data_IF_430402026655
#
_entry.id   IF_430402026655
#
_cell.length_a   1.000
_cell.length_b   1.000
_cell.length_c   1.000
_cell.angle_alpha   90.00
_cell.angle_beta   90.00
_cell.angle_gamma   90.00
#
_symmetry.space_group_name_H-M   'P 1'
#
loop_
_entity.id
_entity.type
_entity.pdbx_description
1 polymer ?
#
# COMPACT_ATOMS: atom_id res chain seq x y z
N UNK A 1 6.21 -16.18 -15.88
CA UNK A 1 5.99 -14.81 -16.08
C UNK A 1 5.53 -14.17 -14.69
N UNK A 2 6.53 -13.74 -13.83
CA UNK A 2 5.83 -13.16 -12.65
C UNK A 2 6.19 -11.45 -12.52
N UNK A 3 5.11 -10.97 -12.66
CA UNK A 3 5.09 -9.38 -12.90
C UNK A 3 4.66 -8.79 -11.95
N UNK A 4 5.09 -9.17 -10.63
CA UNK A 4 4.89 -8.48 -9.10
C UNK A 4 6.20 -7.87 -8.59
N UNK A 5 5.48 -6.24 -9.11
CA UNK A 5 6.11 -5.25 -8.29
C UNK A 5 7.65 -4.95 -7.70
N UNK A 6 8.69 -5.11 -8.07
CA UNK A 6 10.21 -4.37 -7.61
C UNK A 6 10.09 -2.94 -7.88
N UNK A 7 9.04 -2.45 -7.02
CA UNK A 7 9.73 -0.77 -7.06
C UNK A 7 10.85 -0.96 -6.15
N UNK A 8 11.85 -1.02 -6.82
CA UNK A 8 13.20 -1.48 -5.66
C UNK A 8 13.64 -0.09 -4.81
N UNK A 9 13.84 -0.78 -3.93
CA UNK A 9 14.28 0.32 -3.04
C UNK A 9 15.54 1.55 -3.28
N UNK A 10 16.03 1.17 -4.55
CA UNK A 10 16.81 1.64 -5.32
C UNK A 10 16.45 2.94 -5.88
N UNK A 11 15.07 2.95 -6.40
CA UNK A 11 14.59 3.95 -7.48
C UNK A 11 13.89 5.30 -6.15
N UNK A 12 13.78 4.56 -5.16
CA UNK A 12 13.11 5.24 -3.74
C UNK A 12 14.59 5.88 -3.02
N UNK A 13 15.66 5.86 -2.83
CA UNK A 13 16.29 6.79 -1.99
C UNK A 13 16.71 7.87 -3.56
N UNK A 14 16.96 8.05 -4.91
CA UNK A 14 17.27 8.50 -5.47
C UNK A 14 16.01 9.75 -5.60
N UNK A 15 15.03 9.36 -5.37
CA UNK A 15 13.70 10.43 -5.84
C UNK A 15 13.65 11.09 -4.45
N UNK A 16 13.86 10.60 -3.21
CA UNK A 16 14.10 11.35 -2.00
C UNK A 16 14.93 12.70 -2.31
N UNK A 17 15.80 12.21 -2.59
CA UNK A 17 17.23 13.82 -2.76
C UNK A 17 16.72 15.05 -3.74
N UNK A 18 16.13 15.01 -4.62
CA UNK A 18 15.99 14.83 -6.00
C UNK A 18 14.55 15.96 -6.10
N UNK A 19 13.22 15.71 -5.67
CA UNK A 19 11.84 15.95 -6.51
C UNK A 19 11.26 16.14 -4.84
N UNK A 20 11.28 15.82 -3.66
CA UNK A 20 9.85 16.15 -2.91
C UNK A 20 9.21 16.76 -2.27
N UNK A 21 10.56 18.12 -1.36
CA UNK A 21 9.57 19.10 -0.88
C UNK A 21 8.96 18.54 0.44
N UNK A 22 8.43 17.68 0.79
CA UNK A 22 8.09 16.89 2.12
C UNK A 22 8.86 16.30 2.70
N UNK A 23 8.38 15.77 4.24
CA UNK A 23 9.23 14.78 5.16
C UNK A 23 9.56 13.71 5.02
N UNK A 24 10.53 13.31 5.38
CA UNK A 24 10.50 11.72 5.75
C UNK A 24 9.31 10.76 5.89
N UNK A 25 8.90 11.22 6.99
CA UNK A 25 7.48 10.52 7.57
C UNK A 25 6.36 10.35 6.29
N UNK A 26 6.03 11.69 5.61
CA UNK A 26 5.37 11.46 5.04
C UNK A 26 5.09 10.39 3.88
N UNK A 27 6.84 10.26 3.51
CA UNK A 27 7.49 9.45 3.00
C UNK A 27 7.65 8.34 3.00
N UNK A 28 7.63 7.85 4.22
CA UNK A 28 7.51 6.44 4.67
C UNK A 28 6.39 6.01 5.02
N UNK A 29 5.13 6.63 5.34
CA UNK A 29 3.76 6.50 5.50
C UNK A 29 3.38 6.26 4.13
N UNK A 30 3.60 6.77 2.56
CA UNK A 30 3.48 6.55 1.62
C UNK A 30 3.74 5.13 1.01
N UNK A 31 4.81 4.69 1.80
CA UNK A 31 5.48 3.10 0.93
C UNK A 31 4.52 2.39 2.00
N UNK A 32 4.69 2.51 3.06
CA UNK A 32 3.62 1.65 3.87
C UNK A 32 2.52 1.65 3.17
N UNK A 33 1.80 2.32 2.72
CA UNK A 33 0.63 2.54 2.17
C UNK A 33 0.17 1.63 1.07
N UNK A 34 1.61 1.81 -0.04
CA UNK A 34 1.99 0.81 -1.11
C UNK A 34 1.96 -0.70 -0.77
N UNK A 35 2.97 -0.85 0.22
CA UNK A 35 3.09 -2.50 0.76
C UNK A 35 1.59 -2.68 1.27
N UNK A 36 0.68 -2.25 1.73
CA UNK A 36 0.32 -2.54 2.13
C UNK A 36 -1.08 -2.79 1.39
N UNK A 37 -1.17 -1.70 0.30
CA UNK A 37 -1.94 -1.88 -0.88
C UNK A 37 -1.20 -3.59 -1.59
N UNK A 38 -0.66 -3.95 -1.71
CA UNK A 38 0.15 -5.29 -2.40
C UNK A 38 -0.52 -6.04 -1.66
N UNK A 39 -0.42 -6.41 -0.19
CA UNK A 39 -0.90 -7.17 0.82
C UNK A 39 -2.45 -7.26 0.99
N UNK A 40 -3.17 -6.55 0.70
CA UNK A 40 -4.74 -6.15 0.24
C UNK A 40 -5.22 -6.91 -1.14
N UNK A 41 -4.12 -6.69 -2.41
CA UNK A 41 -3.98 -7.44 -3.73
C UNK A 41 -3.73 -9.24 -3.45
N UNK A 42 -2.91 -9.26 -2.27
CA UNK A 42 -2.50 -10.81 -2.49
C UNK A 42 -3.42 -11.52 -1.40
N UNK A 43 -4.42 -10.99 -0.93
CA UNK A 43 -5.65 -11.32 -0.67
C UNK A 43 -6.01 -11.26 1.15
N UNK A 44 -4.71 -10.77 1.91
CA UNK A 44 -4.48 -10.44 3.20
C UNK A 44 -5.63 -9.86 3.88
N UNK A 45 -5.76 -10.19 4.86
CA UNK A 45 -6.84 -9.00 5.79
C UNK A 45 -6.54 -7.84 6.04
N UNK A 46 -7.46 -7.19 6.32
CA UNK A 46 -7.16 -5.45 6.78
C UNK A 46 -5.80 -5.62 7.63
N UNK A 47 -6.33 -6.01 9.04
CA UNK A 47 -5.66 -6.30 10.07
C UNK A 47 -4.15 -6.89 9.54
N UNK A 48 -3.34 -7.92 8.76
CA UNK A 48 -3.04 -8.16 8.53
C UNK A 48 -2.12 -7.56 8.12
N UNK A 49 -2.77 -7.11 6.48
CA UNK A 49 -1.31 -6.08 5.94
C UNK A 49 -1.28 -4.85 6.92
N UNK A 50 -1.92 -3.86 7.82
CA UNK A 50 -1.96 -3.17 8.84
C UNK A 50 -0.38 -3.67 9.46
N UNK A 51 -0.45 -4.23 9.72
CA UNK A 51 0.74 -5.31 10.85
C UNK A 51 1.69 -5.12 9.75
N UNK A 52 2.32 -5.55 8.82
CA UNK A 52 2.97 -6.01 7.77
C UNK A 52 3.45 -4.69 7.19
N UNK A 53 2.46 -3.86 6.71
CA UNK A 53 2.99 -2.43 5.88
C UNK A 53 3.59 -1.28 7.15
N UNK A 54 3.38 -1.91 8.19
CA UNK A 54 4.46 -1.24 9.52
C UNK A 54 3.57 0.32 9.80
N UNK A 55 2.49 0.30 9.17
CA UNK A 55 1.57 1.34 9.79
C UNK A 55 0.80 1.02 11.32
N UNK A 56 0.82 -0.67 11.92
CA UNK A 56 1.02 -1.17 13.01
C UNK A 56 -0.68 -1.18 12.98
N UNK A 57 -1.55 -0.51 12.58
CA UNK A 57 -3.36 -0.45 13.42
C UNK A 57 -3.92 -0.23 11.99
N UNK A 58 -4.89 -0.94 12.40
CA UNK A 58 -6.00 -0.92 11.12
C UNK A 58 -6.79 0.42 10.68
N UNK A 59 -6.85 1.36 12.41
CA UNK A 59 -7.01 2.78 12.23
C UNK A 59 -5.71 3.52 11.49
N UNK A 60 -5.26 3.70 11.72
CA UNK A 60 -3.76 3.96 10.89
C UNK A 60 -3.50 4.02 9.76
N UNK A 61 -3.76 2.48 8.86
CA UNK A 61 -4.14 1.88 7.92
C UNK A 61 -5.50 2.69 7.42
N UNK A 62 -6.67 2.89 7.58
CA UNK A 62 -7.91 3.42 7.40
C UNK A 62 -7.66 4.91 6.99
N UNK A 63 -7.05 5.28 8.35
CA UNK A 63 -6.28 6.75 7.94
C UNK A 63 -5.55 7.14 6.81
N UNK A 64 -4.62 6.35 6.46
CA UNK A 64 -3.70 6.61 5.17
C UNK A 64 -4.47 6.24 4.41
N UNK A 65 -5.41 5.18 4.08
CA UNK A 65 -6.21 5.01 2.26
C UNK A 65 -7.30 6.46 2.00
N UNK A 66 -7.87 6.56 3.60
CA UNK A 66 -8.99 7.77 3.36
C UNK A 66 -8.23 9.02 2.79
N UNK A 67 -6.74 9.50 3.27
CA UNK A 67 -6.43 10.40 3.28
C UNK A 67 -5.37 10.67 1.94
N UNK A 68 -5.19 9.42 1.71
CA UNK A 68 -4.34 9.07 0.12
C UNK A 68 -5.11 9.08 -1.31
N UNK A 69 -6.21 7.64 -1.20
CA UNK A 69 -7.03 7.61 -1.54
C UNK A 69 -8.44 7.40 -2.09
N UNK A 70 -8.97 8.18 -1.03
CA UNK A 70 -10.62 8.34 -0.84
C UNK A 70 -10.81 7.38 -0.53
N UNK A 71 -10.89 6.13 -0.53
CA UNK A 71 -11.76 4.66 -0.41
C UNK A 71 -10.86 4.07 1.38
N UNK A 72 -11.83 3.11 1.68
CA UNK A 72 -11.15 2.48 2.52
C UNK A 72 -10.69 1.04 2.16
N UNK A 73 -9.70 0.11 3.20
CA UNK A 73 -8.93 -0.80 2.76
C UNK A 73 -9.92 -1.88 2.23
N UNK A 74 -11.01 -1.95 2.62
CA UNK A 74 -12.16 -2.75 2.97
C UNK A 74 -13.27 -2.81 1.38
N UNK A 75 -13.11 -1.75 0.58
CA UNK A 75 -13.56 -1.63 -0.56
C UNK A 75 -12.67 -1.52 -1.20
N UNK A 76 -11.20 -1.53 -1.19
CA UNK A 76 -10.07 -1.36 -1.94
C UNK A 76 -10.27 -2.69 -2.34
N UNK A 77 -10.04 -3.42 -1.57
CA UNK A 77 -10.03 -5.47 -1.27
C UNK A 77 -10.92 -5.53 -2.17
N UNK A 78 -12.47 -5.53 -1.61
CA UNK A 78 -13.57 -5.88 -2.81
C UNK A 78 -13.42 -5.77 -3.93
N UNK A 79 -13.53 -4.16 -4.46
CA UNK A 79 -13.01 -3.39 -5.67
C UNK A 79 -11.88 -4.54 -6.54
N UNK A 80 -10.70 -4.87 -6.18
CA UNK A 80 -10.04 -5.57 -6.67
C UNK A 80 -9.82 -7.27 -6.59
N UNK A 81 -11.08 -7.74 -5.44
CA UNK A 81 -11.15 -9.17 -5.13
C UNK A 81 -11.71 -9.72 -6.30
N UNK A 82 -12.50 -8.78 -7.08
CA UNK A 82 -13.54 -9.20 -8.27
C UNK A 82 -12.71 -9.25 -9.16
N UNK A 83 -11.68 -8.66 -9.40
CA UNK A 83 -10.48 -8.73 -10.62
C UNK A 83 -9.77 -10.32 -10.08
N UNK A 84 -9.26 -10.91 -9.02
CA UNK A 84 -8.69 -12.12 -9.17
C UNK A 84 -9.16 -13.57 -9.46
N UNK A 85 -10.81 -13.22 -9.25
CA UNK A 85 -11.55 -14.64 -9.65
C UNK A 85 -12.40 -14.71 -10.68
N UNK A 86 -11.25 -14.14 -12.05
CA UNK A 86 -11.55 -15.12 -13.34
C UNK A 86 -10.74 -15.57 -14.05
N UNK A 87 -9.61 -15.82 -13.38
CA UNK A 87 -8.76 -17.24 -14.11
C UNK A 87 -9.45 -18.61 -13.55
N UNK A 88 -10.23 -18.91 -13.69
CA UNK A 88 -10.50 -20.72 -14.20
C UNK A 88 -10.27 -21.03 -15.12
#
# INVERSE_FOLDING_TARGET
>A
MAAATALSPRHLTRLFRTELGTTPARWVERVRLDHAQRLLLAGHTVTSAARHSGLGSDETLRRAFARHLGVTPTEYRQRFATTGSRAS
#
